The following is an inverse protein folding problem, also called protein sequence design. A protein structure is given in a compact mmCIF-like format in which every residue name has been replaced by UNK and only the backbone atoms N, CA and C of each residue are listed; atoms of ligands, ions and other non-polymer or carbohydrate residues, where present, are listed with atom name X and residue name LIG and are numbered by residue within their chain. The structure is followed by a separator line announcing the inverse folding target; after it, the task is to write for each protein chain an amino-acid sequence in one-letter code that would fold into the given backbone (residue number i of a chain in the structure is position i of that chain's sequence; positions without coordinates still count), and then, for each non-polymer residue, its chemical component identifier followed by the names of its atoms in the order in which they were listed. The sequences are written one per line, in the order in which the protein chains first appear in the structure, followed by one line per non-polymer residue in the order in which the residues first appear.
data_IF_984784250881
#
_entry.id   IF_984784250881
#
_cell.length_a   1.000
_cell.length_b   1.000
_cell.length_c   1.000
_cell.angle_alpha   90.00
_cell.angle_beta   90.00
_cell.angle_gamma   90.00
#
_symmetry.space_group_name_H-M   'P 1'
#
loop_
_entity.id
_entity.type
_entity.pdbx_description
1 polymer ?
#
# COMPACT_ATOMS: atom_id res chain seq x y z
N UNK A 1 16.24 66.59 -69.05
CA UNK A 1 15.19 66.26 -68.09
C UNK A 1 14.89 64.95 -68.11
N UNK A 2 15.12 64.18 -67.05
CA UNK A 2 14.17 62.95 -66.76
C UNK A 2 13.67 63.03 -65.70
N UNK A 3 12.52 62.81 -65.25
CA UNK A 3 12.02 62.47 -63.75
C UNK A 3 12.31 61.34 -63.29
N UNK A 4 12.96 61.79 -62.19
CA UNK A 4 13.25 60.80 -61.10
C UNK A 4 12.04 60.52 -60.24
N UNK A 5 12.05 58.55 -60.29
CA UNK A 5 11.14 57.62 -59.63
C UNK A 5 11.08 57.66 -58.09
N UNK A 6 10.46 57.91 -57.50
CA UNK A 6 10.77 57.68 -56.21
C UNK A 6 9.76 56.37 -55.58
N UNK A 7 10.61 55.11 -54.90
CA UNK A 7 9.78 53.97 -54.05
C UNK A 7 9.87 54.42 -52.82
N UNK A 8 8.64 54.39 -52.21
CA UNK A 8 8.01 54.34 -51.15
C UNK A 8 8.00 52.76 -50.55
N UNK A 9 9.46 52.45 -49.38
CA UNK A 9 9.13 51.71 -48.64
C UNK A 9 8.36 51.19 -47.71
N UNK A 10 7.06 50.57 -47.36
CA UNK A 10 6.60 50.42 -46.34
C UNK A 10 6.97 49.68 -45.15
N UNK A 11 7.46 50.18 -44.31
CA UNK A 11 8.05 49.10 -43.18
C UNK A 11 6.71 48.15 -42.64
N UNK A 12 6.60 47.04 -42.79
CA UNK A 12 5.55 46.32 -41.84
C UNK A 12 6.34 45.69 -40.06
N UNK A 13 5.77 46.24 -39.36
CA UNK A 13 6.10 45.65 -38.09
C UNK A 13 5.04 44.88 -38.06
N UNK A 14 6.10 43.77 -37.95
CA UNK A 14 5.27 42.64 -37.12
C UNK A 14 5.61 42.35 -35.32
N UNK A 15 4.18 42.73 -34.69
CA UNK A 15 3.93 42.80 -33.74
C UNK A 15 3.98 40.93 -33.21
N UNK A 16 4.73 40.10 -32.36
CA UNK A 16 4.76 39.30 -32.19
C UNK A 16 4.30 39.46 -31.03
N UNK A 17 3.51 38.52 -30.74
CA UNK A 17 2.34 38.06 -29.37
C UNK A 17 3.51 38.07 -28.44
N UNK A 18 3.77 38.27 -27.44
CA UNK A 18 4.27 38.03 -26.04
C UNK A 18 4.16 36.06 -25.76
N UNK A 19 5.51 35.60 -26.58
CA UNK A 19 5.54 34.22 -25.76
C UNK A 19 4.94 33.82 -24.79
N UNK A 20 3.68 33.17 -24.02
CA UNK A 20 3.55 32.86 -23.00
C UNK A 20 4.18 32.33 -22.26
N UNK A 21 5.13 32.27 -20.73
CA UNK A 21 5.98 32.30 -20.44
C UNK A 21 5.31 30.04 -20.05
N UNK A 22 6.10 29.48 -20.59
CA UNK A 22 5.84 28.42 -19.90
C UNK A 22 6.14 28.42 -18.45
N UNK A 23 5.01 27.87 -17.67
CA UNK A 23 5.37 27.20 -16.41
C UNK A 23 6.51 26.83 -16.10
N UNK A 24 7.49 26.98 -15.01
CA UNK A 24 8.70 25.91 -14.77
C UNK A 24 7.54 24.92 -14.70
N UNK A 25 8.68 23.65 -15.22
CA UNK A 25 8.30 22.03 -14.96
C UNK A 25 8.63 21.67 -13.78
N UNK A 26 6.97 21.26 -13.31
CA UNK A 26 7.13 21.02 -12.00
C UNK A 26 8.44 19.66 -11.57
N UNK A 27 8.52 20.16 -10.30
CA UNK A 27 9.78 19.63 -9.82
C UNK A 27 9.44 20.22 -7.90
N UNK A 28 9.92 19.02 -7.17
CA UNK A 28 10.12 18.92 -5.58
C UNK A 28 11.16 18.19 -5.07
N UNK A 29 11.96 19.04 -4.34
CA UNK A 29 12.79 18.22 -3.72
C UNK A 29 12.56 18.30 -1.96
N UNK A 30 12.46 17.11 -1.60
CA UNK A 30 12.29 16.92 0.03
C UNK A 30 13.33 16.26 0.68
N UNK A 31 14.23 16.75 1.93
CA UNK A 31 14.95 16.35 2.31
C UNK A 31 14.92 15.43 3.70
N UNK A 32 15.58 14.65 4.18
CA UNK A 32 15.07 13.82 5.33
C UNK A 32 15.76 13.60 6.38
N UNK A 33 16.27 13.55 7.10
CA UNK A 33 17.58 13.79 8.24
C UNK A 33 18.01 12.57 8.09
N UNK A 34 19.50 12.79 7.87
CA UNK A 34 20.64 12.20 8.14
C UNK A 34 20.58 11.07 9.28
N UNK A 35 20.69 9.62 9.42
CA UNK A 35 20.98 8.78 10.20
C UNK A 35 19.97 8.17 10.99
N UNK A 36 19.05 8.64 10.76
CA UNK A 36 17.45 8.00 11.82
C UNK A 36 17.08 6.47 11.03
N UNK A 37 18.20 5.77 10.10
CA UNK A 37 17.55 4.09 9.66
C UNK A 37 17.50 3.81 10.23
N UNK A 38 16.78 3.63 11.97
CA UNK A 38 16.43 3.13 13.09
C UNK A 38 15.10 2.88 13.39
N UNK A 39 13.81 2.78 12.35
CA UNK A 39 12.37 2.45 12.62
C UNK A 39 12.16 3.89 13.83
N UNK A 40 11.50 2.73 14.70
CA UNK A 40 11.42 3.48 16.05
C UNK A 40 12.49 4.36 16.77
N UNK A 41 13.52 4.32 16.38
CA UNK A 41 14.32 4.45 17.34
C UNK A 41 15.57 3.19 17.96
N UNK A 42 15.52 2.23 17.60
CA UNK A 42 15.55 1.15 17.72
C UNK A 42 16.10 -0.30 17.18
N UNK A 43 15.95 0.21 15.96
CA UNK A 43 15.80 -1.14 14.97
C UNK A 43 17.76 -1.47 14.89
N UNK A 44 18.26 -2.89 14.59
CA UNK A 44 19.39 -2.48 14.57
C UNK A 44 19.70 -3.37 12.96
N UNK A 45 20.38 -2.88 12.48
CA UNK A 45 21.18 -3.71 11.03
C UNK A 45 21.01 -5.17 11.05
N UNK A 46 20.66 -5.76 10.02
CA UNK A 46 21.68 -7.15 9.59
C UNK A 46 22.96 -7.37 10.14
N UNK A 47 23.67 -8.00 10.58
CA UNK A 47 25.13 -8.13 10.43
C UNK A 47 26.18 -8.64 9.40
N UNK A 48 25.66 -9.09 8.29
CA UNK A 48 25.91 -9.20 7.39
C UNK A 48 26.46 -8.32 6.36
N UNK A 49 27.63 -7.84 5.64
CA UNK A 49 28.16 -6.92 4.95
C UNK A 49 27.55 -6.88 3.57
N UNK A 50 26.75 -7.53 3.25
CA UNK A 50 25.29 -6.52 2.33
C UNK A 50 24.52 -5.58 2.61
N UNK A 51 24.58 -5.30 4.42
CA UNK A 51 23.68 -4.32 4.65
C UNK A 51 24.93 -3.20 5.15
N UNK A 52 25.31 -2.37 4.75
CA UNK A 52 26.25 -1.58 4.85
C UNK A 52 24.94 -0.52 5.84
N UNK A 53 25.81 0.40 6.66
CA UNK A 53 25.04 1.31 7.29
C UNK A 53 24.68 2.67 6.24
N UNK A 54 23.68 2.82 6.36
CA UNK A 54 23.13 3.84 5.38
C UNK A 54 22.47 3.31 4.05
N UNK A 55 22.28 1.99 4.05
CA UNK A 55 21.46 1.30 3.16
C UNK A 55 19.99 1.67 3.02
N UNK A 56 19.37 1.88 4.38
CA UNK A 56 18.53 2.00 4.53
C UNK A 56 17.56 3.99 4.48
N UNK A 57 19.02 4.29 4.99
CA UNK A 57 18.83 5.66 5.18
C UNK A 57 18.33 6.80 4.37
N UNK A 58 17.38 7.30 4.38
CA UNK A 58 16.73 8.04 2.97
C UNK A 58 17.45 9.43 3.27
N UNK A 59 18.02 9.95 2.57
CA UNK A 59 18.63 11.88 2.98
C UNK A 59 17.60 12.33 1.90
N UNK A 60 17.30 11.87 0.91
CA UNK A 60 16.43 13.15 -0.14
C UNK A 60 15.56 12.37 -0.83
N UNK A 61 14.43 13.08 -0.96
CA UNK A 61 13.38 12.61 -2.04
C UNK A 61 13.19 13.95 -3.16
N UNK A 62 13.21 13.44 -4.37
CA UNK A 62 12.41 14.50 -4.75
C UNK A 62 11.81 13.93 -6.33
N UNK A 63 10.63 14.64 -6.85
CA UNK A 63 9.76 14.27 -8.11
C UNK A 63 9.67 15.58 -9.11
N UNK A 64 9.83 14.60 -10.23
CA UNK A 64 9.77 16.00 -11.19
C UNK A 64 9.57 15.52 -12.59
N UNK A 65 8.24 16.44 -13.57
CA UNK A 65 7.62 15.78 -14.37
C UNK A 65 8.93 15.78 -16.02
N UNK A 66 9.24 15.19 -16.53
CA UNK A 66 9.47 14.76 -18.10
C UNK A 66 9.28 14.39 -19.28
N UNK A 67 8.92 15.06 -19.94
CA UNK A 67 8.97 14.46 -21.38
C UNK A 67 7.00 13.90 -20.97
N UNK A 68 6.78 12.46 -21.17
CA UNK A 68 5.67 12.16 -20.35
C UNK A 68 5.55 11.35 -19.89
N UNK A 69 7.00 10.84 -18.97
CA UNK A 69 7.01 10.66 -17.01
C UNK A 69 6.88 11.70 -16.03
N UNK A 70 6.43 10.96 -15.03
CA UNK A 70 7.24 11.29 -13.78
C UNK A 70 8.22 10.79 -13.14
N UNK A 71 9.08 11.52 -12.97
CA UNK A 71 10.56 10.85 -12.41
C UNK A 71 10.88 10.95 -11.06
N UNK A 72 11.09 9.91 -10.35
CA UNK A 72 11.05 9.69 -9.11
C UNK A 72 12.76 9.67 -8.23
N UNK A 73 13.47 10.39 -7.54
CA UNK A 73 14.77 9.99 -7.33
C UNK A 73 14.62 9.80 -5.52
N UNK A 74 14.88 9.05 -5.58
CA UNK A 74 15.31 8.54 -4.21
C UNK A 74 17.03 8.46 -3.79
N UNK A 75 16.87 9.36 -2.78
CA UNK A 75 18.66 9.40 -2.30
C UNK A 75 19.10 8.45 -1.04
N UNK A 76 19.63 7.12 -0.87
CA UNK A 76 19.99 7.02 0.45
C UNK A 76 21.24 7.43 0.64
N UNK A 77 21.58 7.45 1.74
CA UNK A 77 22.95 7.51 2.84
C UNK A 77 24.18 6.65 2.06
N UNK A 78 23.94 5.57 1.49
CA UNK A 78 24.86 4.70 1.15
C UNK A 78 24.45 3.99 -0.08
N UNK A 79 24.72 3.91 -1.53
CA UNK A 79 24.67 3.47 -2.72
C UNK A 79 24.05 1.87 -2.36
N UNK A 80 22.70 1.63 -3.30
CA UNK A 80 22.54 -0.02 -2.96
C UNK A 80 23.90 -0.45 -3.99
N UNK A 81 24.04 -1.99 -3.10
CA UNK A 81 24.91 -2.48 -3.51
C UNK A 81 24.48 -3.59 -3.88
N UNK A 82 25.07 -4.62 -4.90
CA UNK A 82 24.43 -5.46 -4.94
C UNK A 82 25.01 -6.70 -4.27
N UNK A 83 24.59 -7.90 -3.67
CA UNK A 83 25.39 -8.74 -3.13
C UNK A 83 26.63 -9.63 -3.89
N UNK A 84 27.35 -10.17 -3.53
CA UNK A 84 27.76 -11.02 -3.82
C UNK A 84 27.50 -12.67 -4.36
N UNK A 85 26.66 -12.67 -3.57
CA UNK A 85 25.84 -14.13 -3.38
C UNK A 85 24.34 -13.90 -3.64
N UNK A 86 23.60 -13.98 -4.67
CA UNK A 86 22.57 -13.74 -5.15
C UNK A 86 21.68 -14.40 -5.00
N UNK A 87 22.37 -16.03 -4.45
CA UNK A 87 21.64 -16.89 -3.51
C UNK A 87 21.61 -17.37 -1.80
N UNK A 88 20.92 -17.16 -1.31
CA UNK A 88 20.63 -17.30 -0.04
C UNK A 88 19.84 -18.62 0.52
N UNK A 89 19.66 -19.13 -0.07
CA UNK A 89 19.17 -20.69 -0.07
C UNK A 89 19.58 -21.60 -1.31
N UNK A 90 18.94 -23.00 -0.73
CA UNK A 90 19.21 -23.82 -2.00
C UNK A 90 18.56 -23.94 -2.86
N UNK A 91 17.20 -22.92 -3.52
CA UNK A 91 16.72 -22.42 -4.33
C UNK A 91 17.31 -21.94 -5.71
N UNK A 92 16.34 -21.99 -6.60
CA UNK A 92 16.91 -21.21 -7.85
C UNK A 92 17.78 -19.79 -7.72
N UNK A 93 18.39 -19.50 -8.69
CA UNK A 93 19.24 -18.22 -8.44
C UNK A 93 17.88 -16.92 -8.67
N UNK A 94 17.84 -16.22 -7.88
CA UNK A 94 16.91 -15.09 -8.58
C UNK A 94 17.25 -13.98 -9.04
N UNK A 95 16.64 -13.52 -10.03
CA UNK A 95 17.29 -12.43 -10.50
C UNK A 95 16.77 -11.08 -9.94
N UNK A 96 17.75 -10.41 -10.13
CA UNK A 96 18.54 -9.33 -9.01
C UNK A 96 18.41 -7.61 -9.80
N UNK A 97 18.20 -7.90 -11.35
CA UNK A 97 18.27 -6.85 -11.93
C UNK A 97 17.33 -5.62 -12.02
N UNK A 98 16.96 -5.34 -11.41
CA UNK A 98 15.97 -4.19 -11.09
C UNK A 98 17.08 -3.08 -10.35
N UNK A 99 18.10 -3.18 -10.47
CA UNK A 99 19.38 -2.03 -9.71
C UNK A 99 19.12 -1.69 -8.28
N UNK A 100 18.32 -2.11 -7.62
CA UNK A 100 17.86 -2.20 -5.72
C UNK A 100 17.87 -3.60 -5.58
N UNK A 101 18.38 -3.83 -3.96
CA UNK A 101 19.14 -5.22 -3.80
C UNK A 101 18.48 -5.78 -2.42
N UNK A 102 18.49 -4.91 -1.03
CA UNK A 102 18.31 -5.65 -0.22
C UNK A 102 17.11 -4.58 0.78
N UNK A 103 16.94 -3.14 -0.20
CA UNK A 103 15.86 -2.39 0.40
C UNK A 103 14.59 -2.62 -0.37
N UNK A 104 13.35 -2.56 -0.12
CA UNK A 104 12.20 -1.74 -0.67
C UNK A 104 11.76 -0.58 -0.49
N UNK A 105 11.60 0.69 -1.25
CA UNK A 105 10.66 1.68 -1.08
C UNK A 105 9.36 2.13 -1.81
N UNK A 106 8.90 1.93 -0.77
CA UNK A 106 7.27 2.88 -1.26
C UNK A 106 7.36 4.34 -1.36
N UNK A 107 6.73 4.62 -2.43
CA UNK A 107 6.48 5.96 -2.62
C UNK A 107 4.86 6.07 -2.43
N UNK A 108 3.83 6.58 -1.74
CA UNK A 108 2.57 6.70 -1.78
C UNK A 108 2.83 8.12 -2.09
N UNK A 109 1.03 8.57 -2.86
CA UNK A 109 1.06 9.58 -3.29
C UNK A 109 -0.94 10.00 -3.06
N UNK A 110 -0.86 10.91 -2.04
CA UNK A 110 -2.27 11.55 -2.23
C UNK A 110 -1.78 12.51 -3.66
N UNK A 111 -2.96 12.14 -4.73
CA UNK A 111 -2.74 13.19 -5.58
C UNK A 111 -4.09 13.93 -5.95
N UNK A 112 -5.29 13.69 -5.11
CA UNK A 112 -6.24 14.71 -5.06
C UNK A 112 -6.60 15.55 -4.08
N UNK A 113 -5.94 15.22 -2.97
CA UNK A 113 -5.89 16.00 -1.21
C UNK A 113 -7.57 15.26 -0.85
N UNK A 114 -8.30 14.58 -1.15
CA UNK A 114 -9.49 14.23 -0.85
C UNK A 114 -9.35 13.14 0.22
N UNK A 115 -9.74 13.46 1.45
CA UNK A 115 -9.76 12.56 2.60
C UNK A 115 -10.62 11.45 2.52
N UNK A 116 -11.74 11.33 1.87
CA UNK A 116 -12.71 10.46 1.52
C UNK A 116 -12.59 9.32 0.17
N UNK A 117 -11.50 9.57 -0.46
CA UNK A 117 -11.04 8.84 -1.81
C UNK A 117 -9.70 8.56 -1.40
N UNK A 118 -9.28 7.28 -2.32
CA UNK A 118 -7.83 6.71 -1.67
C UNK A 118 -7.82 5.46 -0.75
N UNK A 119 -6.52 5.34 -0.52
CA UNK A 119 -6.64 3.91 0.37
C UNK A 119 -5.54 4.52 1.50
N UNK A 120 -5.76 3.96 2.81
CA UNK A 120 -4.96 4.59 4.16
C UNK A 120 -3.82 2.75 4.11
N UNK A 121 -4.40 1.83 3.77
CA UNK A 121 -3.74 0.51 3.64
C UNK A 121 -2.34 0.87 3.10
N UNK A 122 -1.43 0.46 3.64
CA UNK A 122 0.01 0.83 3.38
C UNK A 122 0.19 -1.23 2.12
N UNK A 123 1.04 -0.88 1.48
CA UNK A 123 1.91 -2.36 0.65
C UNK A 123 1.82 -3.73 1.91
N UNK A 124 0.85 -4.80 1.90
CA UNK A 124 0.84 -5.75 2.61
C UNK A 124 2.83 -6.09 3.10
N UNK A 125 2.52 -5.97 4.39
CA UNK A 125 4.15 -6.44 5.26
C UNK A 125 5.07 -5.21 5.64
N UNK A 126 4.10 -4.20 5.28
CA UNK A 126 4.90 -3.06 6.18
C UNK A 126 4.58 -3.03 7.13
N UNK A 127 3.62 -3.47 7.93
CA UNK A 127 3.08 -3.42 8.94
C UNK A 127 2.88 -1.72 9.87
N UNK A 128 2.58 -1.10 8.79
CA UNK A 128 1.86 0.55 8.98
C UNK A 128 0.68 0.73 8.55
N UNK A 129 -0.13 1.59 8.59
CA UNK A 129 -1.08 2.49 7.92
C UNK A 129 -0.55 3.87 7.22
N UNK A 130 -1.20 4.22 6.58
CA UNK A 130 -1.22 5.54 6.24
C UNK A 130 -2.19 6.62 6.96
N UNK A 131 -1.87 7.69 7.40
CA UNK A 131 -3.05 8.63 8.14
C UNK A 131 -4.28 8.50 7.82
N UNK A 132 -5.15 8.41 8.13
CA UNK A 132 -6.73 8.37 7.47
C UNK A 132 -7.13 10.06 7.13
N UNK A 133 -6.59 10.35 7.73
CA UNK A 133 -6.80 12.13 7.19
C UNK A 133 -6.14 12.49 6.03
N UNK A 134 -5.23 11.50 5.08
CA UNK A 134 -4.15 12.03 3.99
C UNK A 134 -4.40 10.49 3.53
N UNK A 135 -4.98 9.86 3.07
CA UNK A 135 -5.03 8.53 2.23
C UNK A 135 -4.36 8.84 0.95
N UNK A 136 -4.07 7.70 0.12
CA UNK A 136 -3.26 7.71 -0.56
C UNK A 136 -3.86 7.54 -2.49
N UNK A 137 -3.36 7.56 -3.21
CA UNK A 137 -4.31 7.43 -4.39
C UNK A 137 -3.40 6.32 -5.76
N UNK A 138 -1.92 6.26 -5.67
CA UNK A 138 -1.17 5.80 -5.93
C UNK A 138 0.10 5.65 -5.39
N UNK A 139 0.14 4.19 -5.68
CA UNK A 139 1.47 4.27 -5.09
C UNK A 139 2.68 3.35 -6.20
N UNK A 140 4.21 3.68 -6.00
CA UNK A 140 4.98 3.64 -6.48
C UNK A 140 6.01 2.68 -5.88
N UNK A 141 6.29 1.42 -5.91
CA UNK A 141 6.80 -0.04 -5.21
C UNK A 141 8.30 0.05 -6.03
N UNK A 142 9.43 0.60 -5.35
CA UNK A 142 10.66 0.34 -5.92
C UNK A 142 11.51 -1.06 -5.56
N UNK A 143 11.80 -2.13 -5.83
CA UNK A 143 11.78 -3.68 -4.88
C UNK A 143 12.94 -4.37 -6.29
N UNK A 144 13.55 -5.17 -5.39
CA UNK A 144 14.71 -6.16 -6.21
C UNK A 144 13.75 -7.02 -6.83
N UNK A 145 12.47 -7.38 -6.91
CA UNK A 145 11.64 -8.51 -7.78
C UNK A 145 10.15 -7.84 -8.04
N UNK A 146 10.31 -6.95 -9.00
CA UNK A 146 8.63 -6.15 -9.37
C UNK A 146 8.03 -7.22 -10.16
N UNK A 147 8.54 -8.43 -10.55
CA UNK A 147 7.34 -9.36 -11.21
C UNK A 147 6.92 -10.20 -10.00
N UNK A 148 7.70 -10.32 -9.02
CA UNK A 148 6.92 -11.48 -7.78
C UNK A 148 6.27 -10.43 -7.16
N UNK A 149 6.45 -8.94 -6.85
CA UNK A 149 5.55 -8.36 -6.11
C UNK A 149 4.54 -7.39 -6.44
N UNK A 150 4.15 -7.70 -8.02
CA UNK A 150 2.96 -8.11 -8.93
C UNK A 150 2.04 -8.92 -8.22
N UNK A 151 2.36 -10.16 -8.68
CA UNK A 151 1.91 -11.57 -8.62
C UNK A 151 1.48 -11.49 -6.58
N UNK A 152 2.62 -11.17 -5.78
CA UNK A 152 1.76 -10.94 -4.36
C UNK A 152 0.32 -9.88 -3.93
N UNK A 153 0.51 -9.00 -5.06
CA UNK A 153 -0.48 -7.61 -4.94
C UNK A 153 -1.53 -8.15 -5.94
N UNK A 154 -1.57 -9.22 -6.86
CA UNK A 154 -2.34 -9.40 -7.91
C UNK A 154 -4.35 -9.87 -7.50
N UNK A 155 -4.15 -10.07 -6.24
CA UNK A 155 -5.37 -10.34 -5.36
C UNK A 155 -5.64 -9.27 -4.13
N UNK A 156 -4.76 -8.33 -3.96
CA UNK A 156 -5.00 -7.31 -3.10
C UNK A 156 -5.86 -5.82 -3.97
N UNK A 157 -6.71 -5.50 -3.16
CA UNK A 157 -7.62 -4.74 -4.13
C UNK A 157 -7.48 -3.02 -3.11
N UNK A 158 -6.85 -2.26 -2.68
CA UNK A 158 -6.35 -1.27 -2.13
C UNK A 158 -7.60 -0.28 -3.01
N UNK A 159 -8.05 0.69 -2.45
CA UNK A 159 -9.20 1.75 -2.90
C UNK A 159 -8.03 2.80 -4.02
N UNK A 160 -7.07 2.16 -4.39
CA UNK A 160 -5.66 3.10 -5.29
C UNK A 160 -5.34 2.12 -6.19
N UNK A 161 -4.63 2.60 -6.92
CA UNK A 161 -3.51 2.08 -7.56
C UNK A 161 -1.90 2.08 -7.12
N UNK A 162 -1.24 0.75 -7.74
CA UNK A 162 -0.06 0.59 -7.61
C UNK A 162 0.84 0.08 -8.88
N UNK A 163 1.87 0.98 -8.83
CA UNK A 163 3.13 0.59 -9.92
C UNK A 163 4.29 0.20 -9.29
N UNK A 164 4.82 -0.85 -10.15
CA UNK A 164 6.03 -1.30 -9.55
C UNK A 164 6.83 -1.25 -10.64
N UNK A 165 8.28 -0.26 -11.10
CA UNK A 165 8.84 -0.50 -12.03
C UNK A 165 9.70 -1.40 -12.00
N UNK A 166 10.37 -1.76 -13.36
CA UNK A 166 11.28 -2.72 -13.64
C UNK A 166 12.28 -2.77 -14.20
N UNK A 167 13.02 -1.18 -14.55
CA UNK A 167 14.19 -0.29 -14.92
C UNK A 167 14.81 0.78 -14.51
N UNK A 168 14.83 0.72 -12.92
CA UNK A 168 15.41 1.54 -12.12
C UNK A 168 16.43 1.79 -12.78
N UNK A 169 17.54 3.17 -12.70
CA UNK A 169 18.69 3.21 -12.37
C UNK A 169 19.08 3.76 -11.59
N UNK A 170 20.63 3.64 -10.91
CA UNK A 170 21.12 3.62 -9.89
C UNK A 170 22.11 5.02 -10.20
N UNK A 171 22.92 5.92 -9.59
CA UNK A 171 23.57 6.88 -9.78
C UNK A 171 24.09 7.38 -8.42
N UNK A 172 25.04 6.59 -8.30
CA UNK A 172 25.64 6.98 -6.53
C UNK A 172 24.35 6.23 -5.80
N UNK A 173 24.78 6.93 -5.02
CA UNK A 173 23.01 6.86 -4.24
C UNK A 173 22.33 7.14 -4.31
N UNK A 174 21.58 7.11 -5.66
CA UNK A 174 20.10 7.65 -5.80
C UNK A 174 20.27 7.02 -6.86
N UNK A 175 18.66 6.24 -6.57
CA UNK A 175 17.68 5.50 -7.41
C UNK A 175 16.26 6.08 -7.96
N UNK A 176 16.38 5.71 -9.33
CA UNK A 176 15.59 6.52 -10.02
C UNK A 176 14.53 6.05 -10.70
N UNK A 177 13.30 6.31 -10.45
CA UNK A 177 12.06 5.11 -11.27
C UNK A 177 11.82 6.53 -12.47
N UNK A 178 11.25 6.25 -13.44
CA UNK A 178 10.51 6.68 -14.23
C UNK A 178 8.93 6.18 -14.79
N UNK A 179 8.28 6.64 -13.99
CA UNK A 179 6.88 6.16 -14.28
C UNK A 179 6.22 7.18 -15.61
N UNK A 180 5.64 6.31 -16.06
CA UNK A 180 4.32 7.32 -17.38
C UNK A 180 3.10 8.21 -16.47
N UNK A 181 2.93 9.30 -17.26
CA UNK A 181 2.11 10.21 -16.01
C UNK A 181 1.01 9.39 -16.38
N UNK A 182 0.51 8.54 -17.73
CA UNK A 182 -0.75 7.92 -17.77
C UNK A 182 -0.92 6.94 -16.77
N UNK A 183 -0.26 6.66 -15.79
CA UNK A 183 -0.67 6.03 -14.70
C UNK A 183 -0.39 6.22 -13.47
N UNK A 184 -0.05 7.33 -13.30
CA UNK A 184 0.00 8.50 -12.26
C UNK A 184 -0.89 9.45 -12.08
N UNK A 185 -1.39 10.41 -13.08
CA UNK A 185 -1.60 11.44 -13.51
C UNK A 185 -0.50 12.42 -13.39
N UNK A 186 -0.53 13.91 -13.66
CA UNK A 186 0.20 14.80 -14.01
C UNK A 186 0.01 15.83 -12.62
N UNK A 187 1.82 15.74 -12.16
CA UNK A 187 2.39 16.11 -10.74
C UNK A 187 1.90 17.25 -10.61
N UNK A 188 1.48 17.82 -9.33
CA UNK A 188 1.41 19.15 -9.43
C UNK A 188 1.25 19.74 -7.37
N UNK A 189 1.40 20.98 -7.19
CA UNK A 189 1.43 21.27 -5.88
C UNK A 189 0.59 20.77 -4.90
N UNK A 190 -0.64 20.17 -5.34
CA UNK A 190 -1.22 19.32 -4.08
C UNK A 190 -1.12 18.10 -4.06
N UNK A 191 -0.32 17.35 -4.58
CA UNK A 191 0.23 15.85 -4.13
C UNK A 191 0.97 16.16 -3.25
N UNK A 192 0.72 15.63 -2.40
CA UNK A 192 1.47 14.49 -1.13
C UNK A 192 1.94 13.37 -1.24
N UNK A 193 3.18 13.20 -0.26
CA UNK A 193 3.89 12.16 -0.81
C UNK A 193 4.26 11.55 0.77
N UNK A 194 4.18 10.02 1.13
CA UNK A 194 4.74 9.33 2.55
C UNK A 194 5.73 8.33 1.56
N UNK A 195 7.07 8.67 2.09
CA UNK A 195 8.02 7.53 1.29
C UNK A 195 8.57 6.44 2.58
N UNK A 196 8.88 5.68 2.07
CA UNK A 196 9.33 4.51 2.99
C UNK A 196 10.09 3.94 2.71
N UNK A 197 11.17 3.11 3.34
CA UNK A 197 11.85 2.54 3.23
C UNK A 197 12.17 1.08 4.07
N UNK A 198 11.93 0.05 3.79
CA UNK A 198 12.06 -1.34 4.59
C UNK A 198 13.38 -2.25 3.63
N UNK A 199 13.41 -3.49 4.72
CA UNK A 199 14.00 -4.47 4.32
C UNK A 199 13.69 -5.00 3.11
N UNK A 200 13.98 -5.54 2.23
CA UNK A 200 13.69 -6.70 1.29
C UNK A 200 13.96 -7.97 1.99
N UNK A 201 12.93 -9.05 1.42
CA UNK A 201 13.40 -10.46 1.39
C UNK A 201 13.36 -11.04 -0.34
N UNK A 202 14.15 -12.15 -0.51
CA UNK A 202 14.52 -12.28 -1.82
C UNK A 202 13.32 -13.63 -2.39
N UNK A 203 13.00 -13.89 -1.15
CA UNK A 203 12.01 -15.27 -1.41
C UNK A 203 10.37 -14.91 -0.92
N UNK A 204 9.51 -15.59 -1.48
CA UNK A 204 8.58 -15.34 -0.26
C UNK A 204 8.31 -16.21 0.79
N UNK A 205 7.67 -15.85 2.08
CA UNK A 205 7.60 -16.22 3.30
C UNK A 205 6.98 -17.53 2.94
N UNK A 206 6.82 -18.62 2.39
CA UNK A 206 5.52 -19.28 2.48
C UNK A 206 5.30 -20.22 4.18
N UNK A 207 4.65 -19.44 4.60
CA UNK A 207 4.07 -19.64 5.95
C UNK A 207 2.73 -20.56 6.00
N UNK A 208 2.55 -22.12 5.09
CA UNK A 208 1.58 -22.71 4.91
C UNK A 208 1.21 -23.02 6.18
N UNK A 209 1.79 -23.19 7.64
CA UNK A 209 0.71 -23.28 8.76
C UNK A 209 -0.08 -22.15 9.09
N UNK A 210 0.52 -20.84 9.17
CA UNK A 210 -0.51 -19.48 9.13
C UNK A 210 -1.93 -19.76 7.82
N UNK A 211 -1.60 -19.78 6.88
CA UNK A 211 -2.63 -20.10 5.45
C UNK A 211 -3.27 -21.43 5.96
N UNK A 212 -3.03 -22.45 6.71
CA UNK A 212 -4.13 -23.34 7.07
C UNK A 212 -4.88 -23.13 8.63
N UNK A 213 -4.29 -22.43 9.14
CA UNK A 213 -4.91 -21.63 10.49
C UNK A 213 -5.32 -20.10 10.44
N UNK A 214 -5.45 -19.59 8.90
CA UNK A 214 -6.15 -18.09 9.03
C UNK A 214 -5.47 -17.42 9.51
N UNK A 215 -3.70 -17.73 10.07
CA UNK A 215 -3.37 -16.28 10.83
C UNK A 215 -2.22 -15.72 9.76
N UNK A 216 -1.93 -16.25 8.66
CA UNK A 216 -1.26 -15.37 7.40
C UNK A 216 -1.59 -14.45 7.22
N UNK A 217 -0.59 -13.38 7.21
CA UNK A 217 -0.35 -12.20 6.87
C UNK A 217 0.13 -12.00 5.11
N UNK A 218 -0.58 -11.38 4.56
CA UNK A 218 0.13 -11.59 2.92
C UNK A 218 1.39 -10.42 3.49
N UNK A 219 2.53 -10.90 2.75
CA UNK A 219 3.60 -10.10 2.83
C UNK A 219 4.43 -10.15 1.68
N UNK A 220 4.72 -8.64 0.72
CA UNK A 220 5.37 -8.38 -0.52
C UNK A 220 6.09 -7.82 -0.33
N UNK A 221 7.23 -8.91 -0.08
CA UNK A 221 8.66 -8.88 -0.25
C UNK A 221 9.38 -8.13 1.27
N UNK A 222 8.52 -7.84 2.40
CA UNK A 222 9.02 -6.99 3.43
C UNK A 222 10.09 -7.97 4.26
N UNK A 223 11.38 -7.41 4.84
CA UNK A 223 11.68 -8.18 6.23
C UNK A 223 11.06 -7.86 6.73
N UNK A 224 10.78 -8.96 8.12
CA UNK A 224 10.53 -8.50 9.50
C UNK A 224 11.67 -7.91 10.34
N UNK A 225 11.25 -7.51 10.89
CA UNK A 225 12.03 -7.27 12.44
C UNK A 225 11.61 -7.64 13.79
N UNK A 226 12.53 -8.42 14.36
CA UNK A 226 12.86 -9.15 15.29
C UNK A 226 13.49 -8.53 16.14
N UNK A 227 13.54 -9.17 17.82
CA UNK A 227 14.02 -8.94 18.52
C UNK A 227 15.38 -8.76 18.57
N UNK A 228 15.92 -9.66 18.53
CA UNK A 228 17.26 -10.06 18.01
C UNK A 228 18.10 -9.76 16.74
N UNK A 229 18.52 -9.10 15.64
CA UNK A 229 19.01 -8.85 14.83
C UNK A 229 20.24 -10.56 13.86
N UNK A 230 20.29 -10.58 13.28
CA UNK A 230 21.00 -11.93 12.54
C UNK A 230 21.52 -11.58 11.33
N UNK A 231 22.46 -12.28 10.99
CA UNK A 231 23.21 -11.74 9.58
C UNK A 231 22.14 -11.43 8.67
N UNK A 232 21.03 -12.03 8.32
CA UNK A 232 20.36 -11.10 7.27
C UNK A 232 18.80 -10.82 7.56
N UNK A 233 18.93 -10.41 9.32
CA UNK A 233 17.53 -10.01 9.89
C UNK A 233 17.67 -9.03 10.66
N UNK A 234 16.78 -7.71 10.50
CA UNK A 234 16.84 -6.18 11.30
C UNK A 234 16.24 -7.15 12.40
N UNK A 235 16.81 -6.37 13.80
CA UNK A 235 16.58 -6.67 15.33
C UNK A 235 16.33 -5.11 15.85
N UNK A 236 16.20 -5.83 17.12
CA UNK A 236 15.29 -4.20 17.90
C UNK A 236 13.95 -3.84 18.41
N UNK A 237 13.00 -4.95 17.97
CA UNK A 237 11.90 -5.32 18.14
C UNK A 237 11.24 -5.56 19.23
N UNK A 238 10.00 -5.17 19.77
CA UNK A 238 9.28 -5.71 20.51
C UNK A 238 8.71 -7.08 20.36
N UNK A 239 8.17 -8.08 21.10
CA UNK A 239 7.49 -9.47 21.19
C UNK A 239 6.18 -9.31 20.49
N UNK A 240 5.77 -8.44 18.86
CA UNK A 240 4.74 -8.09 19.04
C UNK A 240 4.68 -8.12 17.55
N UNK A 241 3.29 -7.78 17.07
CA UNK A 241 2.81 -7.99 15.70
C UNK A 241 2.12 -6.66 15.01
N UNK A 242 2.89 -5.58 16.03
CA UNK A 242 2.38 -4.80 15.41
C UNK A 242 3.42 -3.26 15.74
N UNK A 243 4.71 -3.58 15.70
CA UNK A 243 5.61 -2.88 15.31
C UNK A 243 5.74 -2.62 13.63
N UNK A 244 6.10 -1.34 13.08
CA UNK A 244 6.47 -1.72 11.61
C UNK A 244 7.55 -2.28 11.32
N UNK A 245 7.22 -2.50 9.99
CA UNK A 245 8.32 -3.36 9.35
C UNK A 245 9.09 -2.05 8.56
N UNK A 246 9.48 -1.07 8.46
CA UNK A 246 10.41 -0.02 8.13
C UNK A 246 10.99 0.58 9.20
N UNK A 247 11.96 0.57 8.02
CA UNK A 247 13.23 1.32 8.87
C UNK A 247 13.25 2.92 8.97
N UNK A 248 12.83 3.58 8.07
CA UNK A 248 12.45 4.69 7.62
C UNK A 248 11.60 5.35 7.01
N UNK A 249 11.09 6.68 7.14
CA UNK A 249 10.09 7.20 6.25
C UNK A 249 10.52 8.87 6.01
N UNK A 250 10.27 8.95 5.22
CA UNK A 250 10.16 10.76 5.13
C UNK A 250 9.34 11.43 5.97
N UNK A 251 10.05 12.19 6.51
CA UNK A 251 9.84 13.79 7.38
C UNK A 251 9.26 14.77 7.06
N UNK A 252 8.36 15.69 7.19
CA UNK A 252 8.01 17.30 7.20
C UNK A 252 8.53 17.72 8.43
N UNK A 253 8.60 19.44 8.07
CA UNK A 253 9.44 20.44 9.12
C UNK A 253 8.37 19.92 10.49
N UNK A 254 9.32 19.81 11.18
CA UNK A 254 9.15 19.87 12.70
C UNK A 254 8.64 18.08 12.59
N UNK A 255 8.31 17.32 12.30
CA UNK A 255 7.86 15.76 12.12
C UNK A 255 9.26 15.12 12.51
N UNK A 256 8.59 13.63 13.90
CA UNK A 256 9.66 12.96 14.35
C UNK A 256 9.23 11.63 13.67
N UNK A 257 10.45 10.81 12.78
CA UNK A 257 9.91 9.44 12.37
C UNK A 257 9.69 8.57 13.62
N UNK A 258 10.89 8.96 15.07
CA UNK A 258 10.65 7.95 16.13
C UNK A 258 9.20 7.85 16.29
N UNK A 259 8.94 9.42 16.90
CA UNK A 259 7.38 9.57 17.58
C UNK A 259 6.35 8.77 16.38
N UNK A 260 6.65 8.96 15.11
CA UNK A 260 5.33 8.19 14.33
C UNK A 260 5.46 6.88 14.03
N UNK A 261 6.80 6.30 14.23
CA UNK A 261 6.73 4.91 14.04
C UNK A 261 6.61 4.28 14.95
N UNK A 262 6.95 5.04 16.45
CA UNK A 262 6.06 4.69 17.79
C UNK A 262 4.89 4.91 18.19
N UNK A 263 4.17 5.17 16.91
CA UNK A 263 2.16 5.27 17.27
C UNK A 263 1.87 4.39 17.87
N UNK A 264 2.36 3.20 17.52
CA UNK A 264 2.08 1.93 17.73
C UNK A 264 1.08 1.60 18.56
N UNK A 265 0.53 0.68 18.98
CA UNK A 265 0.05 0.18 20.36
C UNK A 265 -1.00 -1.23 20.60
N UNK A 266 0.26 -2.04 21.18
CA UNK A 266 -0.17 -3.15 20.88
C UNK A 266 -1.23 -4.01 21.93
N UNK A 267 -1.87 -3.03 22.82
CA UNK A 267 -2.94 -3.56 23.67
C UNK A 267 -4.14 -2.79 22.88
N UNK A 268 -3.99 -2.19 21.98
CA UNK A 268 -5.26 -1.66 20.93
C UNK A 268 -5.42 -2.03 19.78
N UNK A 269 -4.47 -2.87 19.66
CA UNK A 269 -4.24 -3.57 18.28
C UNK A 269 -3.86 -3.06 17.33
N UNK A 270 -3.00 -1.51 17.16
CA UNK A 270 -3.09 -0.34 16.45
C UNK A 270 -1.65 -0.35 15.83
N UNK A 271 -1.68 -0.50 14.46
CA UNK A 271 -0.52 -0.01 13.64
C UNK A 271 -0.31 1.74 13.81
N UNK A 272 1.20 1.89 13.43
CA UNK A 272 2.01 3.00 13.26
C UNK A 272 1.11 3.75 12.18
N UNK A 273 0.82 5.26 12.76
CA UNK A 273 -0.01 5.69 11.21
C UNK A 273 1.36 6.87 10.50
N UNK A 274 1.66 6.68 9.22
CA UNK A 274 2.06 7.52 8.72
C UNK A 274 1.91 8.80 7.65
N UNK A 275 1.69 9.86 8.59
CA UNK A 275 1.44 10.78 7.51
C UNK A 275 1.93 11.18 6.36
N UNK A 276 1.32 12.19 5.16
CA UNK A 276 1.50 12.40 3.97
C UNK A 276 2.52 13.72 4.44
N UNK A 277 3.57 13.93 3.52
CA UNK A 277 4.54 15.16 3.19
C UNK A 277 4.01 15.60 2.06
N UNK A 278 3.41 17.23 2.78
CA UNK A 278 3.03 18.13 1.46
C UNK A 278 3.86 19.12 1.21
N UNK A 279 4.23 19.27 -0.05
CA UNK A 279 5.88 20.58 -0.65
C UNK A 279 5.14 21.60 -0.06
N UNK A 280 3.55 21.93 -0.65
CA UNK A 280 2.83 23.08 -0.59
C UNK A 280 1.74 22.58 0.04
N UNK A 281 1.74 22.80 1.71
CA UNK A 281 0.64 22.60 2.50
C UNK A 281 -0.29 23.52 2.23
N UNK A 282 0.02 24.51 1.94
CA UNK A 282 -1.22 25.96 2.05
C UNK A 282 -2.10 25.59 0.25
N UNK A 283 -1.21 25.12 -0.48
CA UNK A 283 -1.68 24.79 -1.58
C UNK A 283 -3.02 23.20 -1.60
N UNK A 284 -2.19 22.55 -0.71
CA UNK A 284 -3.40 21.57 -0.26
C UNK A 284 -4.61 21.81 0.49
N UNK A 285 -4.33 22.38 1.64
CA UNK A 285 -5.22 22.75 2.40
C UNK A 285 -6.58 23.83 1.63
N UNK A 286 -5.68 24.62 0.53
CA UNK A 286 -7.00 25.28 -0.23
C UNK A 286 -7.50 24.23 -1.05
N UNK A 287 -7.08 23.07 -1.46
CA UNK A 287 -8.01 21.98 -2.24
C UNK A 287 -8.81 21.09 -1.20
N UNK A 288 -8.41 20.57 -0.22
CA UNK A 288 -9.26 19.84 0.88
C UNK A 288 -10.38 20.87 1.30
N UNK A 289 -10.05 22.49 1.05
CA UNK A 289 -11.47 23.21 2.12
C UNK A 289 -12.35 23.37 0.80
N UNK A 290 -11.81 23.12 -0.45
CA UNK A 290 -12.69 23.34 -1.72
C UNK A 290 -13.61 22.04 -1.77
N UNK A 291 -12.91 20.96 -1.27
CA UNK A 291 -14.16 19.78 -1.69
C UNK A 291 -15.25 19.88 -0.49
N UNK A 292 -16.14 19.32 -1.65
CA UNK A 292 -17.54 19.38 -0.92
C UNK A 292 -17.57 18.97 0.04
N UNK A 293 -18.17 19.07 1.87
CA UNK A 293 -18.53 18.60 2.35
C UNK A 293 -19.51 17.63 1.99
N UNK A 294 -19.23 16.00 2.27
CA UNK A 294 -20.34 15.16 2.19
C UNK A 294 -21.37 15.49 3.44
N UNK A 295 -22.58 15.17 3.26
CA UNK A 295 -23.66 15.54 4.31
C UNK A 295 -22.69 14.12 5.34
N UNK A 296 -23.05 13.69 6.45
CA UNK A 296 -22.82 12.17 7.12
C UNK A 296 -23.75 11.36 6.90
N UNK A 297 -22.90 10.45 5.91
CA UNK A 297 -24.30 9.48 5.84
C UNK A 297 -23.85 8.37 7.05
N UNK A 298 -25.15 9.04 7.86
CA UNK A 298 -25.43 7.60 8.62
C UNK A 298 -25.92 6.17 8.29
N UNK A 299 -25.23 5.80 7.97
CA UNK A 299 -25.17 4.04 7.92
C UNK A 299 -26.70 3.51 7.98
N UNK A 300 -27.30 3.62 7.58
CA UNK A 300 -28.74 2.80 7.77
C UNK A 300 -28.41 1.85 6.95
N UNK A 301 -28.89 0.37 7.53
CA UNK A 301 -29.21 -0.86 6.92
C UNK A 301 -29.31 -0.92 5.88
N UNK A 302 -29.11 -2.07 5.03
CA UNK A 302 -30.10 -2.18 3.94
C UNK A 302 -30.93 -3.45 3.76
N UNK A 303 -32.34 -2.50 3.30
CA UNK A 303 -33.26 -3.31 3.30
C UNK A 303 -33.45 -5.02 2.87
N UNK A 304 -34.50 -5.74 3.49
CA UNK A 304 -34.29 -7.18 3.52
C UNK A 304 -35.11 -7.54 1.96
N UNK A 305 -34.31 -8.84 1.56
CA UNK A 305 -34.29 -9.23 0.71
C UNK A 305 -34.79 -11.20 0.01
N UNK A 306 -35.94 -10.84 -0.48
CA UNK A 306 -36.34 -12.57 -0.93
C UNK A 306 -36.26 -12.61 -2.44
N UNK A 307 -36.00 -13.64 -2.65
CA UNK A 307 -36.42 -15.23 -2.76
C UNK A 307 -35.21 -15.48 -3.73
N UNK A 308 -34.53 -17.07 -2.97
CA UNK A 308 -33.32 -18.02 -4.00
C UNK A 308 -32.51 -18.67 -2.78
N UNK A 309 -33.30 -18.98 -1.06
CA UNK A 309 -32.49 -19.08 -0.36
C UNK A 309 -32.22 -20.35 -0.15
N UNK A 310 -30.81 -20.87 -0.02
CA UNK A 310 -30.69 -22.32 0.68
C UNK A 310 -30.54 -21.82 2.02
N UNK A 311 -31.38 -22.94 2.80
CA UNK A 311 -31.53 -22.61 4.34
C UNK A 311 -30.54 -23.80 4.60
N UNK A 312 -29.61 -23.74 5.59
CA UNK A 312 -29.08 -24.79 6.08
C UNK A 312 -29.20 -24.78 7.63
N UNK A 313 -29.28 -26.08 8.69
CA UNK A 313 -29.51 -25.77 10.43
C UNK A 313 -28.17 -26.38 10.28
N UNK A 314 -27.93 -25.38 11.53
CA UNK A 314 -27.01 -25.56 12.33
C UNK A 314 -26.84 -26.99 13.51
N UNK A 315 -26.12 -27.77 12.89
CA UNK A 315 -25.82 -29.12 13.77
C UNK A 315 -25.12 -29.44 15.22
N UNK A 316 -23.75 -28.42 14.66
CA UNK A 316 -22.64 -28.15 16.14
C UNK A 316 -22.10 -26.61 16.04
N UNK A 317 -21.75 -26.51 17.02
CA UNK A 317 -21.01 -25.42 17.29
C UNK A 317 -19.82 -25.40 18.40
N UNK A 318 -18.16 -24.62 18.11
CA UNK A 318 -17.53 -24.52 18.75
C UNK A 318 -16.56 -23.49 18.95
N UNK A 319 -17.43 -22.38 19.56
CA UNK A 319 -16.50 -21.24 19.64
C UNK A 319 -17.14 -20.37 18.75
N UNK A 320 -16.32 -19.73 17.54
CA UNK A 320 -16.12 -19.39 16.40
C UNK A 320 -16.38 -20.27 14.86
N UNK A 321 -16.57 -21.61 15.31
CA UNK A 321 -16.37 -22.50 14.44
C UNK A 321 -17.97 -23.38 14.59
N UNK A 322 -18.80 -23.48 13.03
CA UNK A 322 -20.89 -23.78 12.94
C UNK A 322 -20.20 -24.51 12.02
N UNK A 323 -20.95 -26.33 12.44
CA UNK A 323 -20.92 -26.93 11.39
C UNK A 323 -22.23 -26.73 11.02
N UNK A 324 -22.35 -26.85 9.56
CA UNK A 324 -24.09 -27.16 8.92
C UNK A 324 -24.36 -28.13 8.51
N UNK A 325 -25.97 -28.07 8.42
CA UNK A 325 -26.31 -29.62 8.08
C UNK A 325 -25.61 -29.86 6.31
N UNK A 326 -25.58 -30.68 5.29
CA UNK A 326 -25.56 -30.94 4.40
C UNK A 326 -26.66 -30.31 3.77
N UNK A 327 -26.12 -28.97 2.42
CA UNK A 327 -26.74 -28.28 1.15
C UNK A 327 -26.58 -28.82 0.31
N UNK A 328 -27.45 -28.50 -0.48
CA UNK A 328 -27.12 -28.66 -1.90
C UNK A 328 -26.06 -28.24 -3.04
N UNK A 329 -25.48 -28.86 -3.66
CA UNK A 329 -23.84 -28.40 -4.17
C UNK A 329 -23.61 -26.95 -4.34
N UNK A 330 -25.04 -25.94 -4.68
CA UNK A 330 -24.29 -24.37 -4.63
C UNK A 330 -24.13 -23.85 -3.86
N UNK A 331 -24.07 -24.55 -2.74
CA UNK A 331 -22.99 -24.11 -1.18
C UNK A 331 -21.21 -24.16 -1.93
N UNK A 332 -20.61 -22.72 -2.24
CA UNK A 332 -19.50 -22.98 -2.30
C UNK A 332 -18.37 -22.50 -1.02
N UNK A 333 -17.45 -22.92 -1.02
CA UNK A 333 -16.43 -22.05 -0.17
C UNK A 333 -16.44 -20.44 -0.35
N UNK A 334 -16.05 -19.78 0.57
CA UNK A 334 -16.34 -18.08 0.47
C UNK A 334 -17.72 -17.95 0.50
N UNK A 335 -18.96 -18.47 0.49
CA UNK A 335 -20.30 -18.06 0.43
C UNK A 335 -20.52 -17.36 2.16
N UNK A 336 -20.87 -16.13 2.13
CA UNK A 336 -21.44 -15.64 3.17
C UNK A 336 -22.86 -15.98 3.19
N UNK A 337 -23.24 -16.64 4.80
CA UNK A 337 -24.49 -16.74 5.49
C UNK A 337 -25.03 -15.72 6.67
N UNK A 338 -25.70 -15.77 6.47
CA UNK A 338 -27.02 -15.26 7.75
C UNK A 338 -27.76 -16.10 8.73
N UNK A 339 -27.19 -16.30 10.31
CA UNK A 339 -27.89 -17.28 10.81
C UNK A 339 -28.96 -16.17 11.38
N UNK A 340 -30.37 -17.07 11.55
CA UNK A 340 -31.90 -16.90 11.59
C UNK A 340 -31.96 -16.98 13.56
N UNK A 341 -32.74 -16.32 14.26
CA UNK A 341 -33.41 -16.90 15.57
C UNK A 341 -34.73 -17.56 15.30
N UNK A 342 -34.86 -17.91 16.26
CA UNK A 342 -36.49 -18.55 16.01
C UNK A 342 -38.20 -17.52 15.18
N UNK A 343 -37.71 -16.41 15.63
CA UNK A 343 -38.34 -15.08 15.02
C UNK A 343 -37.93 -14.75 13.80
N UNK A 344 -37.02 -15.78 13.34
CA UNK A 344 -36.44 -15.49 11.79
C UNK A 344 -35.65 -13.74 12.19
N UNK A 345 -35.08 -13.07 12.78
CA UNK A 345 -34.14 -12.15 12.72
C UNK A 345 -33.02 -12.57 12.49
N UNK A 346 -32.02 -11.66 12.17
CA UNK A 346 -30.18 -11.94 11.78
C UNK A 346 -29.87 -11.30 12.95
N UNK A 347 -29.04 -12.66 13.38
CA UNK A 347 -28.44 -12.87 14.75
C UNK A 347 -27.09 -13.27 14.88
N UNK A 348 -26.49 -13.32 13.59
CA UNK A 348 -25.24 -13.56 14.03
C UNK A 348 -24.73 -13.52 11.72
N UNK A 349 -23.74 -13.57 11.49
CA UNK A 349 -22.81 -14.17 10.19
C UNK A 349 -21.97 -14.81 10.34
N UNK A 350 -22.07 -15.72 9.04
CA UNK A 350 -21.14 -17.05 9.24
C UNK A 350 -20.72 -16.81 7.61
N UNK A 351 -19.28 -17.36 7.54
CA UNK A 351 -18.75 -17.81 5.96
C UNK A 351 -18.54 -19.21 5.59
N UNK A 352 -18.23 -19.30 4.66
CA UNK A 352 -18.50 -20.85 4.44
C UNK A 352 -17.09 -21.29 4.27
N UNK A 353 -16.17 -21.85 4.88
CA UNK A 353 -14.40 -22.34 5.33
C UNK A 353 -14.67 -23.37 4.52
N UNK A 354 -14.83 -24.34 4.58
CA UNK A 354 -14.99 -25.38 3.92
C UNK A 354 -16.41 -26.36 3.62
N UNK A 355 -16.15 -27.69 2.42
CA UNK A 355 -17.57 -28.03 2.13
C UNK A 355 -17.03 -29.61 1.94
N UNK A 356 -17.95 -30.16 2.92
CA UNK A 356 -17.40 -31.91 2.52
C UNK A 356 -18.02 -32.02 2.26
N UNK A 357 -18.26 -33.56 1.99
CA UNK A 357 -19.34 -34.70 1.37
C UNK A 357 -20.56 -34.97 1.98
N UNK A 358 -20.47 -34.57 3.55
CA UNK A 358 -21.30 -34.86 4.96
C UNK A 358 -21.82 -33.67 5.25
N UNK A 359 -21.13 -32.32 5.98
CA UNK A 359 -21.51 -31.67 5.90
C UNK A 359 -20.57 -30.32 5.81
N UNK A 360 -21.41 -28.86 6.01
CA UNK A 360 -20.52 -28.04 5.29
C UNK A 360 -20.08 -27.16 6.79
N UNK A 361 -18.57 -26.74 6.69
CA UNK A 361 -17.83 -25.90 7.90
C UNK A 361 -18.12 -24.30 7.47
N UNK A 362 -18.41 -23.65 8.64
CA UNK A 362 -18.90 -22.43 8.20
C UNK A 362 -18.29 -21.81 9.57
N UNK A 363 -17.50 -20.33 9.45
CA UNK A 363 -16.82 -19.81 10.88
C UNK A 363 -18.17 -18.82 11.17
N UNK A 364 -18.22 -18.25 12.46
CA UNK A 364 -19.03 -17.13 12.54
C UNK A 364 -17.95 -15.75 12.51
N UNK A 365 -18.24 -15.04 11.44
CA UNK A 365 -17.76 -13.78 10.85
C UNK A 365 -18.05 -12.56 12.11
N UNK A 366 -19.29 -12.46 12.55
CA UNK A 366 -20.69 -11.65 13.45
C UNK A 366 -21.09 -12.54 14.42
N UNK A 367 -20.75 -12.48 15.92
CA UNK A 367 -22.15 -12.61 16.68
C UNK A 367 -22.40 -14.07 16.99
N UNK A 368 -20.64 -14.41 17.05
CA UNK A 368 -20.68 -15.93 17.34
C UNK A 368 -21.29 -16.70 18.56
N UNK A 369 -21.45 -15.70 19.47
CA UNK A 369 -22.37 -15.89 21.55
C UNK A 369 -23.81 -16.43 20.84
N UNK A 370 -24.67 -15.69 19.51
CA UNK A 370 -25.80 -15.31 19.74
C UNK A 370 -26.07 -17.22 18.96
N UNK A 371 -25.34 -17.62 18.28
CA UNK A 371 -25.44 -19.04 17.43
C UNK A 371 -26.01 -20.20 18.38
N UNK A 372 -27.13 -21.12 17.96
CA UNK A 372 -27.48 -21.85 18.66
C UNK A 372 -27.42 -23.48 17.25
N UNK A 373 -27.75 -24.23 18.71
CA UNK A 373 -27.70 -25.66 17.65
C UNK A 373 -28.88 -25.54 17.08
N UNK A 374 -29.65 -26.05 15.94
CA UNK A 374 -30.93 -25.96 15.64
C UNK A 374 -31.43 -24.67 14.41
N UNK A 375 -30.25 -23.53 15.35
CA UNK A 375 -30.72 -22.62 13.96
C UNK A 375 -30.40 -22.42 12.73
N UNK A 376 -31.29 -21.61 12.06
CA UNK A 376 -31.09 -21.53 10.40
C UNK A 376 -30.17 -20.63 10.05
N UNK A 377 -29.55 -21.20 8.83
CA UNK A 377 -28.30 -20.36 8.06
C UNK A 377 -28.35 -20.45 6.84
N UNK A 378 -29.15 -19.16 6.58
CA UNK A 378 -29.57 -18.30 5.15
C UNK A 378 -28.32 -18.29 4.34
N UNK A 379 -28.19 -18.66 2.92
CA UNK A 379 -27.22 -18.36 2.04
C UNK A 379 -28.03 -17.86 0.91
N UNK A 380 -26.82 -16.39 0.39
CA UNK A 380 -27.15 -15.67 -0.76
C UNK A 380 -26.54 -16.77 -2.23
N UNK A 381 -26.88 -17.15 -3.19
CA UNK A 381 -25.91 -17.84 -4.21
C UNK A 381 -25.37 -16.74 -5.32
N UNK A 382 -24.04 -16.87 -4.84
CA UNK A 382 -23.47 -16.01 -6.51
C UNK A 382 -24.42 -16.38 -7.84
N UNK A 383 -24.46 -14.74 -8.17
CA UNK A 383 -24.90 -14.91 -9.58
C UNK A 383 -23.91 -15.46 -10.54
N UNK A 384 -24.45 -16.67 -10.96
CA UNK A 384 -23.17 -17.37 -12.34
C UNK A 384 -23.33 -16.75 -13.11
N UNK A 385 -22.06 -16.08 -13.45
CA UNK A 385 -21.49 -16.09 -15.11
C UNK A 385 -21.99 -16.73 -15.97
N UNK A 386 -22.87 -16.59 -17.19
CA UNK A 386 -23.38 -17.07 -18.64
C UNK A 386 -21.99 -16.71 -18.85
#
# INVERSE_FOLDING_TARGET
MSPSLAVLLAAMVWSSPPSGAAAAPYRVTLDDAHGDDDGPGGYVYPSDNDYPRGCFDLERFSVRREGDAVVFEVTLAAPPRRPPQIRRTSAMQIDLDNAIYVQNVDIFIDTDGDPTTGSTEAIPGRNVVLDGATPWDRAVVLTPQPFGMRSVLSDWRPLAEVVTPSNLQVRGATIIARVPVAELGEPNERWGYAVMVSGAIWEESFDAVGRLVGTYRKNAFTMPVFTVPEARIIGGADLSHYHPWVMDILTGDGQSQHRILSSYDEKRERLAAVPMVYPFPDAHAAAAAAAPALPKVELKPPPGLRAGEIVLRVRDVQTDMVVLERGPDEVKPFTLGTVLDEEGQAVAQVVVTAVYPKFVLVTAVEGADAIKIGAAVRFIPARGDK
#
